data_IF_262343238807
#
_entry.id   IF_262343238807
#
_cell.length_a   1.000
_cell.length_b   1.000
_cell.length_c   1.000
_cell.angle_alpha   90.00
_cell.angle_beta   90.00
_cell.angle_gamma   90.00
#
_symmetry.space_group_name_H-M   'P 1'
#
loop_
_entity.id
_entity.type
_entity.pdbx_description
1 polymer ?
#
# COMPACT_ATOMS: atom_id res chain seq x y z
N UNK A 1 53.31 29.86 -7.97
CA UNK A 1 52.40 29.40 -7.28
C UNK A 1 50.81 29.98 -7.59
N UNK A 2 50.23 29.30 -8.70
CA UNK A 2 48.80 29.21 -9.28
C UNK A 2 48.54 28.18 -8.63
N UNK A 3 47.09 28.33 -7.65
CA UNK A 3 46.18 27.47 -7.11
C UNK A 3 44.89 27.07 -8.36
N UNK A 4 45.27 26.16 -8.83
CA UNK A 4 44.03 25.16 -9.55
C UNK A 4 42.88 25.02 -8.51
N UNK A 5 42.00 25.70 -8.46
CA UNK A 5 40.90 25.28 -7.84
C UNK A 5 40.02 24.12 -8.85
N UNK A 6 39.84 22.99 -8.85
CA UNK A 6 39.59 22.14 -9.68
C UNK A 6 37.98 21.89 -8.73
N UNK A 7 37.27 22.69 -10.10
CA UNK A 7 35.56 22.67 -10.02
C UNK A 7 34.96 21.43 -9.89
N UNK A 8 35.38 20.56 -8.70
CA UNK A 8 34.41 19.10 -9.32
C UNK A 8 32.96 19.27 -9.43
N UNK A 9 32.63 19.70 -10.58
CA UNK A 9 30.86 19.88 -10.60
C UNK A 9 30.71 17.96 -10.82
N UNK A 10 30.46 17.30 -10.01
CA UNK A 10 29.69 16.31 -10.42
C UNK A 10 28.79 16.94 -11.09
N UNK A 11 27.89 15.65 -12.64
CA UNK A 11 26.75 16.13 -13.13
C UNK A 11 25.66 16.13 -12.75
N UNK A 12 24.30 16.39 -12.71
CA UNK A 12 23.02 15.88 -11.53
C UNK A 12 23.13 14.50 -12.23
N UNK A 13 23.06 13.54 -11.16
CA UNK A 13 22.36 12.16 -11.33
C UNK A 13 20.93 12.42 -11.98
N UNK A 14 20.99 11.66 -13.51
CA UNK A 14 19.67 11.52 -14.50
C UNK A 14 19.07 11.02 -13.05
N UNK A 15 17.50 11.66 -12.94
CA UNK A 15 16.54 10.85 -11.79
C UNK A 15 15.78 9.73 -13.43
N UNK A 16 16.19 8.68 -12.96
CA UNK A 16 15.21 7.82 -13.19
C UNK A 16 13.77 7.08 -12.70
N UNK A 17 13.21 7.40 -13.51
CA UNK A 17 11.62 7.14 -12.70
C UNK A 17 11.11 6.32 -13.08
N UNK A 18 10.90 4.56 -12.51
CA UNK A 18 10.57 3.36 -12.77
C UNK A 18 8.84 3.86 -13.32
N UNK A 19 8.60 3.12 -14.44
CA UNK A 19 7.19 2.67 -14.72
C UNK A 19 6.65 2.50 -14.39
N UNK A 20 6.84 1.54 -13.64
CA UNK A 20 5.79 1.07 -12.27
C UNK A 20 4.89 1.55 -11.56
N UNK A 21 6.35 2.56 -10.82
CA UNK A 21 6.14 3.85 -9.87
C UNK A 21 4.70 4.34 -10.85
N UNK A 22 4.69 4.92 -11.99
CA UNK A 22 4.40 6.07 -12.60
C UNK A 22 2.57 5.50 -12.76
N UNK A 23 2.90 4.19 -13.00
CA UNK A 23 1.56 3.20 -13.10
C UNK A 23 0.75 3.36 -11.53
N UNK A 24 1.63 3.21 -10.38
CA UNK A 24 1.12 3.13 -9.38
C UNK A 24 0.23 4.54 -8.95
N UNK A 25 0.56 5.52 -9.35
CA UNK A 25 0.09 6.54 -8.93
C UNK A 25 -0.90 7.35 -10.54
N UNK A 26 -1.04 6.60 -11.34
CA UNK A 26 -2.03 6.50 -11.89
C UNK A 26 -3.35 5.68 -11.68
N UNK A 27 -2.75 4.11 -11.12
CA UNK A 27 -3.76 3.54 -10.34
C UNK A 27 -4.37 3.89 -9.17
N UNK A 28 -3.44 5.02 -8.20
CA UNK A 28 -4.32 5.56 -7.02
C UNK A 28 -5.06 6.62 -7.73
N UNK A 29 -4.92 7.61 -8.52
CA UNK A 29 -5.63 8.59 -8.94
C UNK A 29 -7.52 8.15 -9.81
N UNK A 30 -6.90 6.90 -9.82
CA UNK A 30 -8.25 6.76 -10.59
C UNK A 30 -9.17 5.15 -9.61
N UNK A 31 -8.48 5.19 -8.40
CA UNK A 31 -9.11 4.78 -7.17
C UNK A 31 -9.85 5.63 -6.68
N UNK A 32 -8.93 6.59 -6.13
CA UNK A 32 -9.56 8.25 -5.51
C UNK A 32 -10.99 8.58 -6.36
N UNK A 33 -11.03 9.07 -7.43
CA UNK A 33 -11.49 9.31 -8.54
C UNK A 33 -13.23 8.27 -8.88
N UNK A 34 -12.75 7.30 -8.46
CA UNK A 34 -13.87 6.15 -8.23
C UNK A 34 -13.96 5.43 -9.79
N UNK A 35 -12.76 5.46 -10.20
CA UNK A 35 -12.40 5.16 -12.18
C UNK A 35 -12.32 3.70 -11.76
N UNK A 36 -13.23 3.02 -11.35
CA UNK A 36 -12.30 0.92 -11.17
C UNK A 36 -12.54 0.71 -12.42
N UNK A 37 -13.38 1.15 -13.58
CA UNK A 37 -13.48 -0.17 -14.45
C UNK A 37 -11.58 0.10 -15.33
N UNK A 38 -11.15 1.51 -15.32
CA UNK A 38 -10.29 2.19 -15.81
C UNK A 38 -8.57 1.30 -14.98
N UNK A 39 -9.28 1.60 -13.66
CA UNK A 39 -8.43 1.18 -12.82
C UNK A 39 -8.03 -0.69 -13.18
N UNK A 40 -8.95 -1.46 -13.18
CA UNK A 40 -9.11 -3.13 -13.67
C UNK A 40 -8.01 -3.10 -14.67
N UNK A 41 -8.28 -2.23 -15.58
CA UNK A 41 -8.06 -2.42 -17.24
C UNK A 41 -6.38 -2.08 -17.18
N UNK A 42 -6.24 -1.11 -16.47
CA UNK A 42 -4.97 -0.81 -16.27
C UNK A 42 -3.66 -2.04 -15.31
N UNK A 43 -4.49 -2.34 -14.40
CA UNK A 43 -3.77 -3.48 -13.38
C UNK A 43 -3.51 -4.90 -14.33
N UNK A 44 -4.86 -5.15 -15.18
CA UNK A 44 -5.01 -6.98 -16.17
C UNK A 44 -3.88 -6.41 -17.39
N UNK A 45 -3.49 -4.64 -17.83
CA UNK A 45 -2.76 -4.64 -19.26
C UNK A 45 -0.90 -4.53 -18.49
N UNK A 46 -1.01 -3.95 -17.68
CA UNK A 46 -0.05 -3.01 -16.97
C UNK A 46 0.94 -4.54 -16.38
N UNK A 47 0.11 -5.34 -15.50
CA UNK A 47 0.51 -6.33 -14.59
C UNK A 47 0.71 -5.55 -13.43
N UNK A 48 0.81 -4.47 -12.99
CA UNK A 48 0.99 -3.65 -11.96
C UNK A 48 0.30 -3.21 -11.00
N UNK A 49 -0.17 -3.71 -9.82
CA UNK A 49 -1.28 -3.26 -8.42
C UNK A 49 -0.76 -2.49 -7.59
N UNK A 50 -1.63 -1.54 -7.64
CA UNK A 50 -1.35 -0.80 -6.51
C UNK A 50 -0.83 -0.66 -5.07
N UNK A 51 -1.07 -2.00 -4.59
CA UNK A 51 -0.86 -2.47 -3.28
C UNK A 51 -0.59 -1.62 -2.28
N UNK A 52 -1.62 -0.90 -2.27
CA UNK A 52 -1.48 0.70 -0.62
C UNK A 52 -2.52 0.60 -0.26
N UNK A 53 -2.67 1.11 1.14
CA UNK A 53 -3.69 1.44 1.79
C UNK A 53 -3.75 2.64 2.32
N UNK A 54 -4.73 3.35 2.60
CA UNK A 54 -4.58 4.65 2.66
C UNK A 54 -3.92 5.26 4.27
N UNK A 55 -3.73 3.98 5.01
CA UNK A 55 -2.68 4.32 6.33
C UNK A 55 -2.17 2.89 6.68
N UNK A 56 -0.70 2.84 6.63
CA UNK A 56 -0.41 1.80 7.00
C UNK A 56 -0.69 1.50 8.75
N UNK A 57 -0.19 2.71 9.54
CA UNK A 57 -0.65 2.43 10.41
C UNK A 57 -1.69 2.36 11.04
N UNK A 58 -2.87 2.51 10.26
CA UNK A 58 -4.29 2.72 10.77
C UNK A 58 -4.49 0.91 10.28
N UNK A 59 -4.14 0.63 9.61
CA UNK A 59 -4.23 -1.21 9.03
C UNK A 59 -3.32 -1.98 10.28
N UNK A 60 -2.15 -1.24 10.70
CA UNK A 60 -1.56 -2.14 11.64
C UNK A 60 -2.14 -2.01 13.25
N UNK A 61 -2.65 -0.80 13.51
CA UNK A 61 -3.48 -0.87 14.42
C UNK A 61 -4.59 -1.20 14.43
N UNK A 62 -5.51 -1.98 13.42
CA UNK A 62 -6.15 -2.65 13.31
C UNK A 62 -5.60 -4.18 13.56
N UNK A 63 -4.96 -4.31 13.14
CA UNK A 63 -4.39 -5.99 13.71
C UNK A 63 -4.05 -5.86 14.44
N UNK A 64 -3.20 -5.10 15.54
CA UNK A 64 -3.02 -5.24 16.72
C UNK A 64 -4.38 -5.08 17.75
N UNK A 65 -5.44 -4.47 17.50
CA UNK A 65 -6.29 -4.55 18.42
C UNK A 65 -7.57 -5.67 18.03
N UNK A 66 -6.92 -6.46 16.83
CA UNK A 66 -7.76 -7.51 16.45
C UNK A 66 -9.43 -7.21 15.97
N UNK A 67 -9.28 -6.04 14.94
CA UNK A 67 -10.16 -5.31 14.07
C UNK A 67 -10.65 -5.86 12.94
N UNK A 68 -10.74 -7.70 12.94
CA UNK A 68 -10.26 -8.57 12.03
C UNK A 68 -11.25 -8.35 10.60
N UNK A 69 -12.37 -7.89 10.78
CA UNK A 69 -13.25 -7.61 9.66
C UNK A 69 -12.57 -6.39 8.88
N UNK A 70 -12.27 -5.32 9.56
CA UNK A 70 -12.04 -4.08 8.71
C UNK A 70 -10.35 -4.53 7.97
N UNK A 71 -9.40 -5.20 8.60
CA UNK A 71 -8.46 -5.60 8.54
C UNK A 71 -8.01 -6.84 7.04
N UNK A 72 -9.57 -7.87 7.03
CA UNK A 72 -9.62 -8.42 5.94
C UNK A 72 -10.33 -7.95 4.88
N UNK A 73 -10.79 -7.01 5.21
CA UNK A 73 -11.66 -6.36 3.62
C UNK A 73 -10.69 -5.44 3.47
N UNK A 74 -9.18 -4.78 4.30
CA UNK A 74 -8.40 -4.03 3.63
C UNK A 74 -7.25 -4.85 2.86
N UNK A 75 -7.30 -6.04 3.29
CA UNK A 75 -6.12 -7.06 2.98
C UNK A 75 -6.49 -7.88 1.82
N UNK A 76 -7.79 -7.97 1.54
CA UNK A 76 -8.46 -8.72 -0.05
C UNK A 76 -7.90 -7.46 -1.58
N UNK A 77 -7.83 -6.40 -1.28
CA UNK A 77 -6.42 -5.79 -2.17
C UNK A 77 -5.32 -5.28 -2.60
N UNK A 78 -4.76 -6.09 -1.29
CA UNK A 78 -3.51 -6.01 -1.73
C UNK A 78 -2.44 -7.33 -1.43
N UNK A 79 -1.51 -7.25 -2.33
CA UNK A 79 -0.56 -8.36 -2.31
C UNK A 79 0.15 -8.48 -1.69
N UNK A 80 0.22 -8.75 -1.00
CA UNK A 80 1.30 -9.37 0.17
C UNK A 80 1.76 -10.81 -0.13
N UNK A 81 3.03 -10.52 0.82
CA UNK A 81 3.63 -12.17 0.87
C UNK A 81 2.77 -13.22 1.21
N UNK A 82 2.75 -14.62 0.96
CA UNK A 82 1.86 -15.66 0.89
C UNK A 82 2.35 -16.07 2.58
N UNK A 83 3.56 -15.62 2.75
CA UNK A 83 3.85 -15.76 4.23
C UNK A 83 3.35 -15.06 5.17
N UNK A 84 3.38 -13.47 4.89
CA UNK A 84 2.23 -12.40 5.70
C UNK A 84 0.88 -13.14 6.11
N UNK A 85 0.46 -13.58 5.08
CA UNK A 85 -0.89 -13.90 4.48
C UNK A 85 -0.99 -14.88 5.37
N UNK A 86 -0.52 -16.17 5.47
CA UNK A 86 -0.78 -17.30 6.61
C UNK A 86 -0.46 -16.71 7.75
N UNK A 87 0.39 -15.98 8.52
CA UNK A 87 0.74 -15.35 9.57
C UNK A 87 -0.72 -14.61 10.23
N UNK A 88 -1.41 -13.93 9.19
CA UNK A 88 -2.30 -13.08 9.34
C UNK A 88 -4.01 -13.67 9.62
N UNK A 89 -3.65 -14.92 8.42
CA UNK A 89 -5.08 -15.58 8.72
C UNK A 89 -4.97 -16.64 10.12
N UNK A 90 -3.99 -17.60 10.75
CA UNK A 90 -3.71 -18.23 11.41
C UNK A 90 -3.95 -17.58 12.74
N UNK A 91 -3.72 -16.05 12.65
CA UNK A 91 -3.91 -15.10 13.89
C UNK A 91 -4.85 -14.91 13.89
N UNK A 92 -6.22 -14.97 12.88
CA UNK A 92 -7.48 -14.56 12.99
C UNK A 92 -8.85 -15.79 13.34
N UNK A 93 -7.94 -17.10 12.93
CA UNK A 93 -8.31 -18.01 13.24
C UNK A 93 -7.90 -18.63 14.83
N UNK A 94 -7.31 -18.24 15.50
CA UNK A 94 -6.80 -18.20 17.11
C UNK A 94 -7.62 -17.52 17.41
N UNK A 95 -7.56 -16.28 17.02
CA UNK A 95 -8.66 -15.67 17.97
C UNK A 95 -10.32 -15.96 17.93
N UNK A 96 -10.75 -16.36 16.88
CA UNK A 96 -12.03 -16.75 16.54
C UNK A 96 -12.48 -17.97 17.46
N UNK A 97 -11.16 -19.10 17.56
CA UNK A 97 -10.92 -20.61 18.19
C UNK A 97 -11.22 -19.93 19.95
N UNK A 98 -10.39 -18.70 20.49
CA UNK A 98 -10.40 -17.90 21.70
C UNK A 98 -11.80 -17.28 22.19
N UNK A 99 -12.42 -16.98 21.10
CA UNK A 99 -13.68 -16.57 21.19
C UNK A 99 -14.76 -17.35 21.08
N UNK A 100 -14.53 -18.83 21.45
CA UNK A 100 -15.40 -19.90 21.51
C UNK A 100 -16.14 -19.78 19.84
N UNK A 101 -15.95 -19.28 18.40
CA UNK A 101 -16.12 -19.23 17.19
C UNK A 101 -15.79 -20.67 16.31
N UNK A 102 -15.26 -21.46 17.17
CA UNK A 102 -14.40 -23.01 16.47
C UNK A 102 -15.18 -23.14 14.45
N UNK A 103 -16.94 -23.15 15.43
CA UNK A 103 -17.21 -23.68 13.80
C UNK A 103 -17.02 -22.34 12.38
N UNK A 104 -16.52 -21.03 12.66
CA UNK A 104 -15.58 -20.42 11.89
C UNK A 104 -14.62 -19.96 11.39
N UNK A 105 -13.85 -20.18 12.68
CA UNK A 105 -12.38 -21.16 12.65
C UNK A 105 -12.03 -22.26 11.79
N UNK A 106 -12.95 -22.73 11.54
CA UNK A 106 -13.00 -24.56 10.83
C UNK A 106 -13.09 -23.96 9.33
N UNK A 107 -14.18 -23.27 9.22
CA UNK A 107 -14.81 -22.60 7.56
C UNK A 107 -13.58 -21.69 7.24
N UNK A 108 -13.27 -20.79 8.20
CA UNK A 108 -12.04 -19.97 7.03
C UNK A 108 -10.90 -21.36 7.10
N UNK A 109 -10.67 -21.61 7.92
CA UNK A 109 -9.56 -22.76 7.62
C UNK A 109 -9.02 -23.27 6.46
N UNK A 110 -10.64 -24.02 5.95
CA UNK A 110 -11.07 -24.94 4.92
C UNK A 110 -11.40 -23.84 3.45
N UNK A 111 -11.81 -23.10 3.87
CA UNK A 111 -12.77 -22.22 2.40
C UNK A 111 -11.62 -21.04 1.84
N UNK A 112 -10.71 -20.64 2.71
CA UNK A 112 -9.38 -19.60 2.23
C UNK A 112 -8.83 -20.07 1.44
N UNK A 113 -7.85 -19.09 0.39
CA UNK A 113 -7.25 -19.73 -0.51
C UNK A 113 -5.38 -19.64 -0.06
N UNK A 114 -5.57 -19.29 1.17
CA UNK A 114 -3.88 -18.83 1.48
C UNK A 114 -3.94 -20.22 2.56
N UNK A 115 -5.07 -21.07 3.58
CA UNK A 115 -5.32 -21.75 4.05
C UNK A 115 -5.18 -22.94 2.96
N UNK A 116 -5.40 -23.08 2.13
CA UNK A 116 -5.27 -23.85 1.08
C UNK A 116 -3.92 -24.36 0.74
N UNK A 117 -3.20 -23.22 0.59
CA UNK A 117 -1.75 -22.87 0.60
C UNK A 117 -1.24 -23.12 1.37
N UNK A 118 -1.38 -22.96 2.67
CA UNK A 118 -0.31 -23.07 4.03
C UNK A 118 -0.80 -25.06 4.31
N UNK A 119 -1.98 -25.82 4.02
CA UNK A 119 -2.18 -27.05 3.90
C UNK A 119 -0.98 -27.71 3.11
N UNK A 120 -0.64 -27.26 1.69
CA UNK A 120 0.26 -27.58 0.82
C UNK A 120 1.61 -26.86 0.89
N UNK A 121 2.23 -26.48 1.53
CA UNK A 121 3.72 -25.73 2.20
C UNK A 121 3.95 -25.77 3.47
N UNK A 122 3.39 -25.80 4.26
CA UNK A 122 3.14 -25.93 5.70
C UNK A 122 2.08 -27.02 6.60
N UNK A 123 2.06 -28.21 6.08
CA UNK A 123 1.30 -29.14 6.64
C UNK A 123 0.69 -29.27 8.60
N UNK A 124 2.53 -29.87 8.90
CA UNK A 124 2.37 -29.29 10.38
C UNK A 124 1.92 -28.66 11.14
N UNK A 125 2.14 -26.86 10.60
CA UNK A 125 1.39 -26.01 11.20
C UNK A 125 -0.16 -25.63 10.83
N UNK A 126 -1.06 -26.18 9.61
CA UNK A 126 -2.03 -26.65 9.05
C UNK A 126 -3.30 -27.70 10.13
N UNK A 127 -1.91 -28.49 10.20
CA UNK A 127 -2.48 -29.86 11.10
C UNK A 127 -2.60 -29.52 12.47
N UNK A 128 -1.68 -28.59 13.17
CA UNK A 128 -1.87 -27.89 14.35
C UNK A 128 -3.11 -27.15 14.38
N UNK A 129 -3.52 -26.30 13.38
CA UNK A 129 -4.35 -25.29 13.74
C UNK A 129 -6.23 -26.11 13.59
N UNK A 130 -6.22 -27.49 12.56
CA UNK A 130 -6.92 -28.13 12.42
C UNK A 130 -7.29 -28.58 13.65
N UNK A 131 -6.38 -29.20 14.38
CA UNK A 131 -6.49 -30.03 15.62
C UNK A 131 -6.75 -28.85 17.22
N UNK A 132 -6.07 -27.97 16.80
CA UNK A 132 -6.97 -26.93 17.92
C UNK A 132 -8.35 -26.36 18.13
N UNK A 133 -8.90 -26.20 16.28
CA UNK A 133 -10.24 -25.90 16.40
C UNK A 133 -11.48 -26.91 16.50
N UNK A 134 -10.59 -28.18 17.07
CA UNK A 134 -11.89 -29.35 17.15
C UNK A 134 -11.88 -29.45 18.72
N UNK A 135 -10.81 -28.72 19.59
CA UNK A 135 -10.90 -29.07 21.26
C UNK A 135 -11.90 -28.00 21.31
N UNK A 136 -12.57 -28.71 22.00
CA UNK A 136 -13.71 -27.82 23.09
C UNK A 136 -12.83 -26.85 24.24
N UNK A 137 -12.07 -26.74 24.51
CA UNK A 137 -11.17 -25.50 25.38
C UNK A 137 -10.12 -25.33 24.77
N UNK A 138 -9.80 -24.30 24.63
CA UNK A 138 -8.33 -23.18 24.31
C UNK A 138 -7.40 -23.00 25.62
N UNK A 139 -6.38 -23.47 25.12
CA UNK A 139 -5.08 -22.67 25.90
C UNK A 139 -4.31 -21.65 25.52
N UNK A 140 -4.85 -20.51 26.01
CA UNK A 140 -3.91 -19.79 25.59
C UNK A 140 -2.52 -19.72 26.21
N UNK A 141 -2.35 -20.80 27.32
CA UNK A 141 -0.51 -20.99 27.31
C UNK A 141 0.11 -22.00 26.76
N UNK A 142 -0.48 -22.61 25.90
CA UNK A 142 -0.10 -23.79 24.95
C UNK A 142 -0.01 -23.17 23.49
N UNK A 143 -1.03 -22.28 23.04
CA UNK A 143 -1.10 -22.01 21.87
C UNK A 143 -0.41 -20.82 21.75
N UNK A 144 0.49 -19.89 22.62
CA UNK A 144 1.72 -18.62 22.65
C UNK A 144 2.67 -19.18 23.63
N UNK A 145 2.92 -20.49 23.26
CA UNK A 145 3.58 -21.08 23.96
C UNK A 145 5.06 -19.80 24.06
N UNK A 146 5.38 -18.98 25.22
CA UNK A 146 6.92 -18.50 25.29
C UNK A 146 6.38 -16.89 24.58
N UNK A 147 5.34 -16.53 24.15
CA UNK A 147 5.06 -15.45 23.98
C UNK A 147 3.17 -14.79 24.37
N UNK A 148 2.99 -13.60 23.88
CA UNK A 148 1.88 -13.26 23.89
C UNK A 148 1.03 -12.99 23.01
N UNK A 149 -0.60 -13.41 23.18
CA UNK A 149 -1.52 -12.71 22.34
C UNK A 149 -1.08 -11.66 21.57
N UNK A 150 -0.80 -10.68 22.32
CA UNK A 150 -0.60 -9.25 21.66
C UNK A 150 0.48 -9.13 21.04
N UNK A 151 1.82 -9.51 21.53
CA UNK A 151 2.83 -9.70 20.97
C UNK A 151 2.68 -10.18 19.62
N UNK A 152 1.69 -11.54 19.55
CA UNK A 152 2.07 -12.24 18.21
C UNK A 152 1.09 -10.88 16.93
N UNK A 153 -0.03 -10.30 17.61
CA UNK A 153 -0.62 -9.03 16.66
C UNK A 153 0.18 -8.17 16.40
N UNK A 154 1.50 -7.72 17.18
CA UNK A 154 2.02 -6.89 17.11
C UNK A 154 2.98 -7.12 16.16
N UNK A 155 3.66 -8.58 15.81
CA UNK A 155 4.75 -8.87 15.17
C UNK A 155 4.15 -8.94 13.71
N UNK A 156 3.25 -9.86 13.80
CA UNK A 156 2.05 -9.30 12.07
C UNK A 156 1.94 -7.88 11.73
N UNK A 157 1.36 -7.43 12.93
CA UNK A 157 1.14 -5.67 12.39
C UNK A 157 2.31 -5.00 12.02
N UNK A 158 3.57 -5.21 12.30
CA UNK A 158 5.05 -4.92 11.84
C UNK A 158 5.28 -5.37 10.76
N UNK A 159 5.37 -7.08 10.21
CA UNK A 159 5.05 -7.62 8.80
C UNK A 159 4.71 -6.24 7.54
N UNK A 160 3.33 -6.50 7.87
CA UNK A 160 2.62 -5.62 7.02
C UNK A 160 3.17 -3.85 7.31
N UNK A 161 3.50 -2.99 7.97
CA UNK A 161 3.93 -2.35 8.02
C UNK A 161 4.95 -1.93 7.26
N UNK A 162 5.65 -3.32 6.85
CA UNK A 162 7.04 -3.35 5.90
C UNK A 162 7.18 -3.71 4.55
N UNK A 163 5.29 -4.10 4.51
CA UNK A 163 4.90 -5.28 2.98
C UNK A 163 4.33 -4.10 2.39
N UNK A 164 3.19 -3.50 3.11
CA UNK A 164 2.69 -2.47 2.72
C UNK A 164 2.89 -1.37 2.26
N UNK A 165 2.55 -0.56 1.18
CA UNK A 165 2.89 1.25 1.03
C UNK A 165 2.07 1.85 1.36
N UNK A 166 2.25 2.96 2.08
CA UNK A 166 1.00 4.38 2.74
C UNK A 166 1.16 5.09 1.33
N UNK A 167 0.35 5.41 0.85
CA UNK A 167 0.17 6.45 -0.32
C UNK A 167 -0.64 7.26 -0.17
N UNK A 168 0.35 8.80 0.47
CA UNK A 168 -0.36 10.27 0.58
C UNK A 168 -1.40 10.45 -0.74
N UNK A 169 -2.66 11.17 -0.19
CA UNK A 169 -3.71 11.21 -1.12
C UNK A 169 -3.09 12.20 -1.80
N UNK A 170 -3.84 11.84 -3.45
CA UNK A 170 -3.56 12.44 -4.36
C UNK A 170 -2.12 13.12 -4.74
N UNK A 171 -1.32 11.89 -4.66
CA UNK A 171 0.27 12.38 -4.58
C UNK A 171 0.16 12.82 -5.87
N UNK A 172 -0.46 12.20 -7.08
CA UNK A 172 0.15 12.44 -8.61
C UNK A 172 -0.02 13.63 -9.07
N UNK A 173 -1.60 14.78 -8.31
CA UNK A 173 -1.80 15.98 -8.71
C UNK A 173 -0.56 16.84 -7.63
N UNK A 174 -0.27 16.40 -6.61
CA UNK A 174 0.53 17.04 -5.95
C UNK A 174 2.52 16.70 -6.84
N UNK A 175 2.11 15.63 -7.16
CA UNK A 175 3.66 15.77 -7.98
C UNK A 175 3.88 16.64 -9.43
N UNK A 176 2.34 16.69 -10.03
CA UNK A 176 2.46 17.54 -11.14
C UNK A 176 2.25 18.47 -10.63
N UNK A 177 1.95 19.48 -9.84
CA UNK A 177 1.68 20.60 -9.27
C UNK A 177 3.30 20.98 -9.16
N UNK A 178 3.62 20.17 -8.65
CA UNK A 178 5.14 20.64 -8.07
C UNK A 178 6.11 20.62 -9.25
N UNK A 179 6.09 19.50 -10.70
CA UNK A 179 6.94 19.81 -11.69
C UNK A 179 6.71 21.00 -12.49
N UNK A 180 4.92 21.63 -12.32
CA UNK A 180 4.70 23.05 -13.17
C UNK A 180 5.29 24.03 -12.20
N UNK A 181 5.28 23.90 -11.14
CA UNK A 181 6.23 24.75 -10.38
C UNK A 181 7.38 25.24 -10.36
N UNK A 182 8.06 24.02 -10.54
CA UNK A 182 9.52 23.61 -10.85
C UNK A 182 10.25 24.81 -12.83
N UNK A 183 8.75 24.23 -13.47
CA UNK A 183 8.61 24.92 -15.02
C UNK A 183 8.36 26.23 -15.17
N UNK A 184 7.34 26.79 -14.16
CA UNK A 184 7.41 27.89 -14.34
C UNK A 184 8.66 28.76 -13.78
N UNK A 185 9.59 28.59 -12.39
CA UNK A 185 10.53 28.78 -12.00
C UNK A 185 11.86 29.05 -12.98
N UNK A 186 11.57 27.70 -13.89
CA UNK A 186 13.13 27.96 -15.14
C UNK A 186 12.68 28.64 -15.91
N UNK A 187 11.24 29.12 -16.24
CA UNK A 187 11.05 30.03 -17.17
C UNK A 187 11.10 31.69 -16.87
N UNK A 188 11.13 31.56 -15.62
CA UNK A 188 11.60 32.99 -15.19
C UNK A 188 12.71 33.42 -14.70
N UNK A 189 13.35 32.77 -14.48
CA UNK A 189 15.06 32.35 -14.62
C UNK A 189 15.91 32.32 -16.06
N UNK A 190 15.17 32.17 -17.12
CA UNK A 190 15.44 32.13 -18.78
C UNK A 190 15.07 33.30 -19.26
N UNK A 191 14.00 34.01 -18.46
CA UNK A 191 13.65 35.18 -18.65
C UNK A 191 14.80 36.71 -18.76
N UNK A 192 15.74 36.92 -17.82
CA UNK A 192 16.81 37.19 -17.99
C UNK A 192 17.96 37.35 -18.90
N UNK A 193 17.42 36.65 -19.54
CA UNK A 193 18.14 35.82 -20.76
C UNK A 193 18.16 36.09 -21.96
N UNK A 194 16.73 36.63 -22.30
CA UNK A 194 16.39 37.33 -23.68
C UNK A 194 15.98 35.88 -24.74
N UNK A 195 15.23 35.04 -24.04
CA UNK A 195 14.17 34.08 -24.98
C UNK A 195 13.19 33.71 -24.85
N UNK A 196 12.20 34.02 -25.94
CA UNK A 196 10.39 33.86 -25.81
C UNK A 196 10.63 32.50 -26.14
N UNK A 197 10.34 31.43 -25.48
CA UNK A 197 9.39 30.20 -26.16
C UNK A 197 8.59 29.48 -25.45
N UNK A 198 7.52 29.63 -25.52
CA UNK A 198 6.29 28.50 -25.69
C UNK A 198 5.41 28.49 -24.48
N UNK A 199 5.28 29.17 -24.25
CA UNK A 199 3.98 29.03 -23.05
C UNK A 199 2.68 28.76 -23.29
N UNK A 200 2.56 28.10 -24.62
CA UNK A 200 0.99 27.69 -25.37
C UNK A 200 0.47 26.97 -24.95
N UNK A 201 1.02 25.40 -23.95
CA UNK A 201 0.65 24.69 -23.93
C UNK A 201 0.79 24.53 -22.10
N UNK A 202 1.20 24.85 -21.12
CA UNK A 202 0.85 25.51 -19.84
C UNK A 202 -0.02 26.17 -19.60
N UNK A 203 -0.92 26.91 -20.49
CA UNK A 203 -2.14 27.89 -19.70
C UNK A 203 -3.07 27.25 -19.69
N UNK A 204 -3.24 25.89 -20.37
CA UNK A 204 -5.02 25.52 -21.00
C UNK A 204 -4.88 24.40 -19.42
N UNK A 205 -3.15 24.14 -19.04
CA UNK A 205 -3.31 23.26 -17.63
C UNK A 205 -3.95 24.21 -15.92
N UNK A 206 -2.94 24.70 -16.41
CA UNK A 206 -2.90 26.72 -15.06
C UNK A 206 -4.39 27.18 -14.80
N UNK A 207 -4.96 26.61 -15.96
CA UNK A 207 -6.68 27.39 -16.12
C UNK A 207 -7.47 26.65 -15.19
N UNK A 208 -6.69 25.83 -15.37
CA UNK A 208 -7.57 24.42 -14.81
C UNK A 208 -7.40 24.51 -13.31
N UNK A 209 -6.40 25.11 -12.63
CA UNK A 209 -5.88 24.76 -11.81
C UNK A 209 -5.98 26.50 -10.98
N UNK A 210 -6.02 27.46 -11.72
CA UNK A 210 -6.28 29.07 -10.81
C UNK A 210 -7.37 29.36 -11.51
N UNK A 211 -8.29 29.19 -12.22
CA UNK A 211 -9.70 29.84 -12.22
C UNK A 211 -10.82 29.03 -11.59
N UNK A 212 -10.69 28.48 -10.93
CA UNK A 212 -11.57 27.91 -9.47
C UNK A 212 -11.51 28.14 -8.11
N UNK A 213 -11.29 29.35 -7.77
CA UNK A 213 -12.12 29.26 -6.59
C UNK A 213 -13.74 29.22 -6.33
N UNK A 214 -14.15 28.34 -7.05
CA UNK A 214 -15.44 27.90 -7.45
C UNK A 214 -15.69 25.82 -7.43
N UNK A 215 -15.99 25.58 -5.94
CA UNK A 215 -16.25 24.32 -5.71
C UNK A 215 -16.63 23.46 -7.01
N UNK A 216 -15.76 21.94 -6.74
CA UNK A 216 -15.35 21.43 -7.95
C UNK A 216 -17.14 20.29 -7.85
N UNK A 217 -17.70 20.96 -8.97
CA UNK A 217 -18.52 19.82 -8.74
C UNK A 217 -18.46 18.31 -9.36
N UNK A 218 -18.53 17.19 -9.18
CA UNK A 218 -18.27 16.01 -9.15
C UNK A 218 -19.02 15.63 -10.19
N UNK A 219 -18.30 15.02 -11.23
CA UNK A 219 -18.86 14.21 -12.54
C UNK A 219 -18.82 12.90 -11.75
#
# INVERSE_FOLDING_TARGET
MESTASNDYAPPRELEVDSSDAIRLILQFLRENRLFGAMRALQEESQVSLNAVESVDALASDISHGRWDRVLQQTKALECSTTAMMDLYELVALDMMEAQESDVAVQLLRTTPVMATMKQTQPERYLRLEKLAQRVIFDPAEVYAGSSKQKRRDDVAQLFRHEVASVEPSRLLVLLGQALKWQQMQVLTEFEGGFRVLVSNIHLLICVVAGSGGTWRRF
#
